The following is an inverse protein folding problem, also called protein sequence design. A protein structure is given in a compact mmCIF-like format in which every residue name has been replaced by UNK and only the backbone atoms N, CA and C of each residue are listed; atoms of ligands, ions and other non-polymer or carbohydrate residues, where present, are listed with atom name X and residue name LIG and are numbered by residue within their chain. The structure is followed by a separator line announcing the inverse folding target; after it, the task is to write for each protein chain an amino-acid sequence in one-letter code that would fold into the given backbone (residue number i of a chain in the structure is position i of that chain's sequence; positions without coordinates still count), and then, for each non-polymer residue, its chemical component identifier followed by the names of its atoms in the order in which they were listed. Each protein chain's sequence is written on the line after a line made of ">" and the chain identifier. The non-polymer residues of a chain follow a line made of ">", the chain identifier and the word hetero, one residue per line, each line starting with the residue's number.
data_IF_169624763253
#
_entry.id   IF_169624763253
#
_cell.length_a   1.000
_cell.length_b   1.000
_cell.length_c   1.000
_cell.angle_alpha   90.00
_cell.angle_beta   90.00
_cell.angle_gamma   90.00
#
_symmetry.space_group_name_H-M   'P 1'
#
loop_
_entity.id
_entity.type
_entity.pdbx_description
1 polymer ?
#
# COMPACT_ATOMS: atom_id res chain seq x y z
N UNK A 1 14.74 -1.29 0.92
CA UNK A 1 14.89 0.47 0.74
C UNK A 1 13.37 1.07 2.05
N UNK A 2 13.65 1.69 2.41
CA UNK A 2 12.18 2.17 3.22
C UNK A 2 11.37 3.51 2.41
N UNK A 3 10.35 3.88 1.92
CA UNK A 3 10.19 4.63 1.96
C UNK A 3 10.39 5.68 2.88
N UNK A 4 9.91 7.45 2.41
CA UNK A 4 10.06 8.57 2.97
C UNK A 4 9.45 8.17 4.77
N UNK A 5 8.31 8.20 4.65
CA UNK A 5 7.39 7.85 5.38
C UNK A 5 8.17 6.72 6.71
N UNK A 6 8.88 6.34 6.38
CA UNK A 6 10.00 4.83 7.50
C UNK A 6 9.92 3.92 7.56
N UNK A 7 8.73 3.13 6.43
CA UNK A 7 8.06 1.81 6.52
C UNK A 7 9.05 1.08 4.97
N UNK A 8 10.04 -0.11 5.58
CA UNK A 8 10.12 -0.84 4.66
C UNK A 8 9.39 -1.23 3.09
N UNK A 9 9.85 -1.07 2.02
CA UNK A 9 9.35 -0.94 0.70
C UNK A 9 9.95 -2.12 -0.08
N UNK A 10 9.19 -2.90 -1.08
CA UNK A 10 9.93 -3.36 -2.15
C UNK A 10 9.16 -4.90 -1.97
N UNK A 11 8.57 -5.27 -0.57
CA UNK A 11 8.18 -6.49 -0.54
C UNK A 11 8.03 -7.46 -0.69
N UNK A 12 6.71 -7.11 -1.30
CA UNK A 12 5.36 -8.19 -2.43
C UNK A 12 5.25 -7.43 -3.47
N UNK A 13 5.79 -8.16 -3.99
CA UNK A 13 5.25 -8.07 -5.58
C UNK A 13 5.33 -9.43 -6.36
N UNK A 14 4.16 -9.42 -7.16
CA UNK A 14 4.04 -10.49 -7.89
C UNK A 14 4.75 -11.45 -8.61
N UNK A 15 4.70 -12.85 -9.23
CA UNK A 15 5.79 -13.77 -9.73
C UNK A 15 5.78 -13.57 -10.58
N UNK A 16 6.15 -13.54 -12.14
CA UNK A 16 6.04 -13.93 -13.03
C UNK A 16 5.82 -15.20 -13.34
N UNK A 17 4.38 -16.26 -13.92
CA UNK A 17 5.14 -17.63 -13.97
C UNK A 17 5.43 -17.27 -15.79
N UNK A 18 6.46 -18.24 -15.66
CA UNK A 18 7.01 -18.50 -16.79
C UNK A 18 7.13 -19.60 -17.27
N UNK A 19 6.23 -19.86 -18.33
CA UNK A 19 6.12 -21.32 -18.99
C UNK A 19 7.72 -21.75 -19.15
N UNK A 20 7.50 -23.01 -18.65
CA UNK A 20 8.81 -24.36 -18.75
C UNK A 20 9.84 -23.93 -17.67
N UNK A 21 9.85 -22.91 -17.04
CA UNK A 21 10.88 -22.86 -15.63
C UNK A 21 10.24 -23.48 -14.31
N UNK A 22 10.97 -24.00 -13.33
CA UNK A 22 10.63 -23.79 -12.41
C UNK A 22 10.36 -22.94 -11.52
N UNK A 23 9.03 -22.42 -10.69
CA UNK A 23 8.81 -21.45 -10.08
C UNK A 23 9.43 -21.09 -8.48
N UNK A 24 10.12 -20.12 -8.64
CA UNK A 24 11.49 -19.07 -8.01
C UNK A 24 10.46 -18.33 -6.56
N UNK A 25 8.93 -17.95 -7.09
CA UNK A 25 8.34 -17.49 -6.02
C UNK A 25 8.45 -17.70 -4.33
N UNK A 26 8.84 -17.01 -3.95
CA UNK A 26 8.58 -16.60 -2.43
C UNK A 26 7.85 -17.10 -1.45
N UNK A 27 7.68 -17.72 -0.26
CA UNK A 27 6.11 -17.98 0.47
C UNK A 27 5.23 -16.89 0.64
N UNK A 28 4.31 -17.60 0.27
CA UNK A 28 3.00 -16.26 0.06
C UNK A 28 3.14 -14.86 -1.12
N UNK A 29 3.74 -15.41 -1.68
CA UNK A 29 4.14 -14.55 -2.96
C UNK A 29 2.98 -14.66 -3.94
N UNK A 30 2.24 -13.52 -4.97
CA UNK A 30 1.38 -14.03 -5.91
C UNK A 30 1.58 -14.39 -6.83
N UNK A 31 1.47 -15.38 -7.49
CA UNK A 31 1.89 -15.92 -9.06
C UNK A 31 0.99 -15.48 -10.12
N UNK A 32 1.61 -15.07 -11.06
CA UNK A 32 0.23 -14.24 -12.25
C UNK A 32 1.32 -14.66 -13.59
N UNK A 33 -0.03 -14.56 -14.49
CA UNK A 33 0.88 -15.18 -15.83
C UNK A 33 1.13 -13.40 -16.56
N UNK A 34 2.05 -14.17 -17.22
CA UNK A 34 3.32 -12.74 -17.55
C UNK A 34 1.94 -11.57 -18.70
N UNK A 35 1.11 -12.12 -18.79
CA UNK A 35 0.56 -10.77 -19.34
C UNK A 35 -0.48 -9.80 -18.80
N UNK A 36 -0.48 -10.44 -17.44
CA UNK A 36 -1.06 -9.11 -16.30
C UNK A 36 0.25 -8.00 -16.91
N UNK A 37 1.52 -8.32 -16.43
CA UNK A 37 2.18 -7.38 -16.54
C UNK A 37 2.81 -6.80 -17.93
N UNK A 38 2.64 -7.79 -19.20
CA UNK A 38 3.39 -7.56 -20.70
C UNK A 38 2.36 -7.96 -21.62
N UNK A 39 2.23 -6.88 -22.15
CA UNK A 39 0.66 -6.96 -23.37
C UNK A 39 0.99 -7.97 -24.36
N UNK A 40 0.03 -8.70 -24.91
CA UNK A 40 0.40 -9.68 -25.91
C UNK A 40 1.04 -10.80 -25.43
N UNK A 41 0.82 -11.22 -23.80
CA UNK A 41 1.22 -12.47 -23.84
C UNK A 41 0.03 -13.33 -23.03
N UNK A 42 0.32 -14.78 -22.59
CA UNK A 42 -0.84 -14.99 -21.85
C UNK A 42 -1.25 -14.83 -20.61
N UNK A 43 -2.64 -14.25 -20.19
CA UNK A 43 -3.11 -13.70 -19.15
C UNK A 43 -3.53 -12.32 -19.42
N UNK A 44 -3.22 -11.56 -20.66
CA UNK A 44 -3.85 -10.70 -21.24
C UNK A 44 -4.72 -9.93 -21.21
N UNK A 45 -5.68 -8.92 -19.84
CA UNK A 45 -6.99 -8.47 -20.10
C UNK A 45 -7.28 -8.31 -21.31
N UNK A 46 -6.18 -7.45 -21.77
CA UNK A 46 -7.36 -6.85 -23.14
C UNK A 46 -7.08 -7.68 -24.23
N UNK A 47 -6.59 -8.87 -24.68
CA UNK A 47 -6.14 -9.90 -25.62
C UNK A 47 -7.22 -10.97 -25.59
N UNK A 48 -8.17 -11.12 -24.39
CA UNK A 48 -9.23 -12.03 -23.99
C UNK A 48 -10.44 -11.35 -24.46
N UNK A 49 -10.44 -10.06 -24.20
CA UNK A 49 -11.48 -8.61 -24.72
C UNK A 49 -11.35 -8.99 -26.62
N UNK A 50 -12.51 -9.54 -26.93
CA UNK A 50 -12.13 -9.45 -28.52
C UNK A 50 -12.91 -8.41 -29.00
N UNK A 51 -13.51 -7.26 -28.21
CA UNK A 51 -14.16 -6.23 -28.52
C UNK A 51 -13.00 -5.42 -28.31
N UNK A 52 -12.31 -5.27 -27.59
CA UNK A 52 -10.59 -4.51 -27.12
C UNK A 52 -9.52 -5.23 -28.18
N UNK A 53 -9.79 -4.95 -29.55
CA UNK A 53 -8.07 -4.86 -29.98
C UNK A 53 -7.48 -3.80 -29.67
N UNK A 54 -5.91 -4.16 -29.45
CA UNK A 54 -4.95 -3.66 -29.02
C UNK A 54 -4.77 -2.42 -30.02
N UNK A 55 -4.58 -1.46 -30.59
CA UNK A 55 -4.07 -0.32 -31.20
C UNK A 55 -3.10 -0.67 -31.73
N UNK A 56 -2.45 -1.26 -32.89
CA UNK A 56 -1.14 -1.96 -33.94
C UNK A 56 -0.53 -2.42 -32.95
N UNK A 57 -1.44 -3.45 -32.52
CA UNK A 57 -0.76 -5.25 -31.60
C UNK A 57 0.27 -5.45 -32.44
N UNK A 58 1.20 -5.24 -33.55
CA UNK A 58 3.14 -5.11 -33.29
C UNK A 58 3.56 -3.90 -32.87
N UNK A 59 3.41 -2.58 -32.81
CA UNK A 59 3.79 -1.60 -31.61
C UNK A 59 3.51 -1.86 -30.14
N UNK A 60 2.87 -2.83 -29.87
CA UNK A 60 2.34 -2.55 -27.99
C UNK A 60 2.83 -4.20 -28.05
N UNK A 61 2.72 -5.35 -28.28
CA UNK A 61 3.60 -6.39 -28.26
C UNK A 61 4.37 -6.63 -27.18
N UNK A 62 4.65 -7.42 -26.42
CA UNK A 62 5.98 -7.13 -25.53
C UNK A 62 6.22 -6.04 -24.21
N UNK A 63 5.20 -4.64 -24.71
CA UNK A 63 5.48 -3.54 -24.19
C UNK A 63 4.56 -3.64 -22.50
N UNK A 64 4.91 -2.43 -21.53
CA UNK A 64 3.79 -2.39 -20.59
C UNK A 64 3.54 -1.14 -20.58
N UNK A 65 2.71 -0.87 -19.65
CA UNK A 65 2.23 0.56 -19.28
C UNK A 65 2.83 0.79 -17.85
N UNK A 66 3.26 2.21 -17.87
CA UNK A 66 4.25 2.37 -16.69
C UNK A 66 3.06 3.83 -16.00
N UNK A 67 2.81 3.56 -15.16
CA UNK A 67 2.15 4.60 -14.44
C UNK A 67 2.97 5.48 -13.76
N UNK A 68 3.69 6.85 -13.87
CA UNK A 68 4.33 7.83 -12.74
C UNK A 68 3.18 8.63 -11.87
N UNK A 69 3.53 8.83 -10.79
CA UNK A 69 3.21 9.44 -9.47
C UNK A 69 4.10 9.83 -8.77
N UNK A 70 4.29 11.48 -8.89
CA UNK A 70 4.98 12.70 -8.15
C UNK A 70 4.03 12.57 -6.79
N UNK A 71 4.54 12.19 -5.63
CA UNK A 71 3.77 11.82 -4.32
C UNK A 71 4.52 12.41 -3.45
N UNK A 72 4.30 13.76 -2.82
CA UNK A 72 4.73 14.35 -1.80
C UNK A 72 4.53 13.70 -0.34
N UNK A 73 5.23 13.79 0.53
CA UNK A 73 4.79 12.90 1.77
C UNK A 73 5.35 13.72 3.37
N UNK A 74 4.21 14.01 3.91
CA UNK A 74 4.03 15.20 5.21
C UNK A 74 4.43 14.01 6.34
N UNK A 75 5.99 13.90 6.10
CA UNK A 75 6.46 13.15 7.37
C UNK A 75 6.50 13.62 8.80
N UNK A 76 6.95 14.99 8.95
CA UNK A 76 6.30 15.39 10.73
C UNK A 76 4.80 14.90 10.70
N UNK A 77 4.06 15.45 9.85
CA UNK A 77 2.40 15.74 10.06
C UNK A 77 1.97 14.31 10.32
N UNK A 78 2.63 13.09 9.78
CA UNK A 78 2.12 11.55 9.60
C UNK A 78 2.32 11.40 11.10
N UNK A 79 4.05 11.25 11.92
CA UNK A 79 4.55 11.25 13.01
C UNK A 79 3.73 11.33 14.01
N UNK A 80 2.91 12.89 14.08
CA UNK A 80 2.34 13.97 14.76
C UNK A 80 1.22 13.39 14.99
N UNK A 81 0.17 13.09 14.08
CA UNK A 81 -0.84 12.21 13.72
C UNK A 81 -0.72 11.23 14.38
N UNK A 82 0.25 10.13 14.37
CA UNK A 82 -0.26 9.16 15.24
C UNK A 82 0.36 9.14 16.66
N UNK A 83 0.98 9.75 16.76
CA UNK A 83 1.53 10.12 18.27
C UNK A 83 0.01 11.36 18.67
N UNK A 84 -0.66 11.94 18.38
CA UNK A 84 -1.57 12.46 19.16
C UNK A 84 -2.86 11.58 19.30
N UNK A 85 -3.26 11.26 17.65
CA UNK A 85 -4.13 9.83 17.97
C UNK A 85 -4.19 8.75 19.36
N UNK A 86 -2.61 8.41 19.74
CA UNK A 86 -2.46 7.81 20.42
C UNK A 86 -2.85 8.40 22.38
N UNK A 87 -2.43 9.83 22.15
CA UNK A 87 -2.53 10.72 23.67
C UNK A 87 -3.81 10.80 23.82
N UNK A 88 -4.57 11.30 22.77
CA UNK A 88 -6.02 11.25 23.04
C UNK A 88 -6.75 9.80 23.50
N UNK A 89 -6.15 8.51 22.61
CA UNK A 89 -7.11 7.13 22.85
C UNK A 89 -6.51 6.65 24.93
N UNK A 90 -5.51 7.56 25.09
CA UNK A 90 -5.34 6.94 26.41
C UNK A 90 -6.15 7.55 27.86
N UNK A 91 -6.46 6.59 28.71
CA UNK A 91 -7.35 7.02 29.75
C UNK A 91 -6.76 8.39 30.63
N UNK A 92 -7.45 9.63 30.99
CA UNK A 92 -7.71 10.80 31.61
C UNK A 92 -6.50 10.48 32.79
N UNK A 93 -6.65 9.10 33.61
CA UNK A 93 -5.70 9.36 34.49
C UNK A 93 -4.45 8.52 34.31
N UNK A 94 -4.08 8.40 33.01
CA UNK A 94 -2.59 8.20 33.00
C UNK A 94 -1.33 9.21 33.42
N UNK A 95 -0.59 8.88 34.43
CA UNK A 95 0.42 9.34 34.92
C UNK A 95 1.21 10.67 34.54
N UNK A 96 1.92 11.50 36.02
CA UNK A 96 2.43 12.38 35.32
C UNK A 96 4.04 12.54 34.21
N UNK A 97 3.71 13.18 33.90
CA UNK A 97 4.73 13.38 32.43
C UNK A 97 6.24 12.32 32.93
N UNK A 98 6.38 11.59 32.44
CA UNK A 98 8.04 10.32 32.94
C UNK A 98 8.07 9.35 31.22
N UNK A 99 9.67 9.35 31.14
CA UNK A 99 10.09 8.54 30.15
C UNK A 99 9.57 7.45 30.06
N UNK A 100 8.82 6.65 30.70
CA UNK A 100 8.39 5.19 30.68
C UNK A 100 6.94 5.97 30.11
N UNK A 101 6.27 6.65 30.04
CA UNK A 101 4.73 6.86 29.67
C UNK A 101 5.56 7.42 27.85
N UNK A 102 6.31 8.35 27.72
CA UNK A 102 6.89 8.33 26.10
C UNK A 102 7.19 7.48 25.37
N UNK A 103 8.00 6.57 26.31
CA UNK A 103 7.97 5.31 25.79
C UNK A 103 6.80 4.34 25.70
N UNK A 104 5.90 4.16 26.31
CA UNK A 104 4.58 3.40 25.90
C UNK A 104 3.65 4.46 24.64
N UNK A 105 3.91 5.24 25.02
CA UNK A 105 2.85 6.15 23.99
C UNK A 105 4.06 6.14 22.24
N UNK A 106 4.67 5.82 22.02
CA UNK A 106 5.76 5.90 20.96
C UNK A 106 5.59 4.46 20.65
N UNK A 107 5.80 3.10 21.52
CA UNK A 107 4.79 1.79 20.98
C UNK A 107 4.42 1.69 20.30
N UNK A 108 2.72 2.34 21.29
CA UNK A 108 1.30 2.59 20.89
C UNK A 108 1.74 3.45 19.15
N UNK A 109 1.93 4.33 19.24
CA UNK A 109 1.79 5.05 17.83
C UNK A 109 2.67 4.47 16.63
N UNK A 110 3.51 3.37 16.95
CA UNK A 110 3.76 2.62 15.87
C UNK A 110 3.68 1.61 15.35
N UNK A 111 2.82 1.04 16.67
CA UNK A 111 1.88 -0.32 16.35
C UNK A 111 0.62 0.12 15.76
N UNK A 112 0.11 1.46 15.94
CA UNK A 112 -1.01 2.26 15.26
C UNK A 112 -0.38 2.93 13.44
N UNK A 113 0.87 2.91 13.50
CA UNK A 113 0.85 2.98 12.03
C UNK A 113 1.78 1.68 11.41
N UNK A 114 1.45 0.61 11.79
CA UNK A 114 2.18 -0.68 11.63
C UNK A 114 0.18 -1.35 11.16
N UNK A 115 -0.55 -1.27 11.98
CA UNK A 115 -2.25 -1.33 11.48
C UNK A 115 -2.68 -0.26 10.07
N UNK A 116 -2.14 1.22 10.32
CA UNK A 116 -2.43 1.52 8.95
C UNK A 116 -1.88 1.53 7.73
N UNK A 117 -0.38 0.88 7.88
CA UNK A 117 0.30 0.08 6.46
C UNK A 117 -0.28 -1.23 6.45
N UNK A 118 -0.11 -2.22 7.51
CA UNK A 118 -0.24 -2.88 7.09
C UNK A 118 1.09 -4.16 7.83
N UNK A 119 2.01 -3.32 7.93
CA UNK A 119 3.65 -4.01 7.93
C UNK A 119 4.10 -3.37 9.25
N UNK A 120 4.39 -3.35 9.78
CA UNK A 120 5.81 -2.19 10.64
C UNK A 120 6.63 -1.65 9.77
N UNK A 121 7.59 -0.70 10.78
CA UNK A 121 8.68 -0.05 10.00
C UNK A 121 9.42 -1.21 9.17
N UNK A 122 9.82 -2.29 9.99
CA UNK A 122 10.97 -3.46 9.44
C UNK A 122 10.42 -4.20 8.21
N UNK A 123 9.63 -4.08 8.20
CA UNK A 123 8.67 -4.92 6.97
C UNK A 123 7.88 -5.62 7.30
N UNK A 124 8.10 -6.38 8.86
CA UNK A 124 6.98 -7.56 9.19
C UNK A 124 5.16 -7.29 9.69
N UNK A 125 4.71 -7.85 8.61
CA UNK A 125 3.25 -7.89 8.28
C UNK A 125 2.93 -7.77 9.54
N UNK A 126 1.97 -7.11 10.01
CA UNK A 126 1.14 -7.02 11.37
C UNK A 126 0.46 -7.98 11.40
N UNK A 127 -0.03 -8.53 10.50
CA UNK A 127 -1.37 -9.71 11.06
C UNK A 127 0.13 -10.99 11.69
N UNK A 128 0.94 -11.22 12.00
CA UNK A 128 1.77 -11.79 12.65
C UNK A 128 1.79 -11.39 14.25
N UNK A 129 1.78 -10.25 14.68
CA UNK A 129 1.57 -9.29 15.54
C UNK A 129 0.45 -8.79 16.37
N UNK A 130 -0.67 -9.90 16.33
CA UNK A 130 -2.03 -9.43 16.78
C UNK A 130 -1.46 -9.13 18.54
N UNK A 131 -2.24 -7.99 18.89
CA UNK A 131 -1.81 -7.44 20.35
C UNK A 131 -2.80 -8.33 21.51
N UNK A 132 -1.90 -8.87 22.09
CA UNK A 132 -2.28 -10.50 22.77
C UNK A 132 -3.11 -9.31 24.27
N UNK A 133 -4.26 -9.39 24.66
CA UNK A 133 -4.08 -9.09 26.39
C UNK A 133 -3.77 -7.32 26.39
N UNK A 134 -3.05 -6.91 27.33
CA UNK A 134 -2.36 -5.51 27.73
C UNK A 134 -1.11 -5.24 26.77
N UNK A 135 -0.41 -5.98 26.31
CA UNK A 135 0.69 -6.16 25.73
C UNK A 135 0.64 -5.51 24.48
N UNK A 136 1.64 -4.54 23.74
CA UNK A 136 2.20 -4.23 22.71
C UNK A 136 2.87 -4.57 22.24
N UNK A 137 2.07 -5.40 20.73
CA UNK A 137 3.17 -6.06 20.05
C UNK A 137 3.86 -5.14 19.60
N UNK A 138 5.83 -5.90 19.27
CA UNK A 138 7.11 -5.38 18.84
C UNK A 138 7.53 -5.81 17.68
N UNK A 139 7.76 -4.73 16.50
CA UNK A 139 8.41 -5.03 15.13
C UNK A 139 9.70 -5.72 15.49
N UNK A 140 9.48 -6.87 14.87
CA UNK A 140 10.84 -8.11 15.09
C UNK A 140 11.44 -8.13 13.55
N UNK A 141 12.40 -7.04 13.68
CA UNK A 141 13.05 -6.92 12.76
C UNK A 141 13.68 -8.35 11.75
N UNK A 142 14.30 -9.01 12.54
CA UNK A 142 14.83 -10.48 11.97
C UNK A 142 13.56 -11.02 10.98
N UNK A 143 12.77 -11.39 11.15
CA UNK A 143 11.60 -11.79 10.41
C UNK A 143 10.64 -10.86 9.35
N UNK A 144 10.74 -9.36 10.03
CA UNK A 144 10.47 -8.16 9.11
C UNK A 144 11.75 -8.43 7.76
N UNK A 145 12.80 -8.30 7.86
CA UNK A 145 13.91 -8.40 7.01
C UNK A 145 14.09 -9.67 5.98
N UNK A 146 13.34 -10.96 6.24
CA UNK A 146 13.61 -12.41 5.76
C UNK A 146 12.99 -12.57 4.72
N UNK A 147 13.17 -12.42 3.44
CA UNK A 147 11.99 -12.65 2.25
C UNK A 147 11.38 -14.00 2.36
N UNK A 148 12.01 -15.05 3.23
CA UNK A 148 11.19 -16.60 3.01
C UNK A 148 9.80 -16.17 4.45
N UNK A 149 10.14 -15.15 5.01
CA UNK A 149 8.94 -14.98 5.67
C UNK A 149 8.17 -14.09 5.89
N UNK A 150 8.72 -12.97 5.80
CA UNK A 150 7.97 -11.67 5.70
C UNK A 150 6.93 -11.49 4.58
N UNK A 151 6.60 -12.22 3.71
CA UNK A 151 5.51 -12.36 2.81
C UNK A 151 4.40 -13.12 3.31
N UNK A 152 4.87 -14.71 3.68
CA UNK A 152 3.94 -15.80 4.15
C UNK A 152 2.59 -15.71 4.62
N UNK A 153 1.87 -15.00 4.12
CA UNK A 153 0.70 -15.14 5.19
C UNK A 153 -0.89 -14.85 3.76
N UNK A 154 -1.74 -15.20 4.34
CA UNK A 154 -3.04 -14.81 3.47
C UNK A 154 -4.04 -14.03 4.88
N UNK A 155 -4.55 -13.02 4.64
CA UNK A 155 -5.70 -12.63 5.26
C UNK A 155 -6.75 -13.54 5.60
N UNK A 156 -7.63 -13.37 6.84
CA UNK A 156 -8.60 -14.42 7.07
C UNK A 156 -9.30 -14.29 6.68
N UNK A 157 -10.48 -15.21 6.13
CA UNK A 157 -11.51 -15.09 5.13
C UNK A 157 -12.61 -14.40 5.70
N UNK A 158 -12.86 -12.62 5.28
CA UNK A 158 -14.26 -12.68 5.27
C UNK A 158 -15.21 -12.98 6.20
N UNK A 159 -15.98 -12.85 7.58
CA UNK A 159 -17.06 -13.83 7.86
C UNK A 159 -18.22 -12.50 8.29
N UNK A 160 -19.03 -13.45 9.16
CA UNK A 160 -20.13 -12.46 9.92
C UNK A 160 -19.43 -11.68 11.01
N UNK A 161 -18.04 -12.05 11.73
CA UNK A 161 -17.24 -11.31 12.85
C UNK A 161 -17.19 -10.41 12.48
N UNK A 162 -16.42 -9.76 11.16
CA UNK A 162 -15.55 -8.80 10.32
C UNK A 162 -14.73 -8.50 11.55
N UNK A 163 -14.06 -9.54 12.00
CA UNK A 163 -12.51 -9.58 12.56
C UNK A 163 -11.18 -8.69 11.47
N UNK A 164 -11.21 -7.69 12.38
CA UNK A 164 -9.79 -6.87 12.25
C UNK A 164 -8.90 -6.95 12.86
N UNK A 165 -8.74 -7.61 14.36
CA UNK A 165 -8.18 -8.03 15.82
C UNK A 165 -6.10 -7.88 14.69
N UNK A 166 -6.30 -8.87 14.10
CA UNK A 166 -5.13 -8.99 13.41
C UNK A 166 -4.38 -7.61 12.32
N UNK A 167 -5.68 -7.20 11.76
CA UNK A 167 -5.22 -6.17 10.24
C UNK A 167 -6.72 -5.84 9.90
N UNK A 168 -6.21 -3.95 9.85
CA UNK A 168 -7.04 -3.70 9.67
C UNK A 168 -7.89 -3.90 8.52
N UNK A 169 -8.96 -4.24 7.50
CA UNK A 169 -9.66 -3.91 6.15
C UNK A 169 -8.89 -2.97 5.22
N UNK A 170 -9.11 -1.92 6.00
CA UNK A 170 -8.44 -0.37 5.60
C UNK A 170 -7.22 -0.67 4.98
N UNK A 171 -6.56 -1.24 5.50
CA UNK A 171 -4.86 -1.35 5.71
C UNK A 171 -4.06 -1.36 4.56
N UNK A 172 -2.90 -0.48 4.33
CA UNK A 172 -2.63 -0.22 3.45
C UNK A 172 -2.57 -1.08 1.57
N UNK A 173 -1.80 -2.45 2.55
CA UNK A 173 -1.40 -3.79 2.12
C UNK A 173 -2.75 -4.61 1.81
N UNK A 174 -3.95 -4.34 2.67
CA UNK A 174 -4.89 -5.08 2.29
C UNK A 174 -5.71 -4.32 1.40
N UNK A 175 -5.75 -3.40 1.34
CA UNK A 175 -6.50 -2.29 0.16
C UNK A 175 -5.76 -2.83 -1.21
N UNK A 176 -4.75 -3.12 -1.45
CA UNK A 176 -3.95 -2.89 -2.30
C UNK A 176 -3.24 -3.90 -2.89
N UNK A 177 -3.25 -5.45 -2.06
CA UNK A 177 -3.63 -6.89 -2.28
C UNK A 177 -4.19 -7.00 -1.54
N UNK A 178 -5.33 -7.72 -1.58
CA UNK A 178 -6.59 -8.03 -0.94
C UNK A 178 -6.28 -9.41 -0.32
N UNK A 179 -5.44 -10.06 -1.29
CA UNK A 179 -5.34 -11.62 -0.75
C UNK A 179 -6.80 -12.55 -0.84
N UNK A 180 -7.07 -13.08 0.18
CA UNK A 180 -7.77 -14.12 0.34
C UNK A 180 -9.36 -13.48 0.65
N UNK A 181 -9.44 -12.04 0.68
CA UNK A 181 -10.43 -11.07 0.93
C UNK A 181 -11.06 -10.96 -0.60
N UNK A 182 -10.54 -11.67 -1.36
CA UNK A 182 -11.27 -11.20 -2.71
C UNK A 182 -10.94 -12.89 -3.70
N UNK A 183 -11.61 -13.20 -4.83
CA UNK A 183 -11.43 -14.27 -5.53
C UNK A 183 -9.79 -13.91 -6.06
N UNK A 184 -8.85 -15.20 -5.72
CA UNK A 184 -7.69 -14.83 -6.80
C UNK A 184 -7.79 -14.18 -8.26
N UNK A 185 -8.35 -14.77 -8.79
CA UNK A 185 -8.66 -14.46 -10.15
C UNK A 185 -8.61 -12.71 -10.09
N UNK A 186 -9.31 -12.07 -9.10
CA UNK A 186 -9.58 -10.80 -9.29
C UNK A 186 -8.33 -9.78 -9.17
N UNK A 187 -7.60 -10.77 -7.91
CA UNK A 187 -6.50 -10.09 -7.41
C UNK A 187 -5.43 -10.04 -8.55
N UNK A 188 -5.18 -11.36 -8.48
CA UNK A 188 -3.93 -11.35 -10.24
C UNK A 188 -4.23 -10.25 -11.01
N UNK A 189 -5.60 -10.26 -11.81
CA UNK A 189 -5.97 -9.28 -12.54
C UNK A 189 -5.60 -7.91 -12.49
N UNK A 190 -5.42 -7.91 -11.18
CA UNK A 190 -5.22 -6.01 -10.63
C UNK A 190 -3.64 -6.36 -10.06
N UNK A 191 -2.94 -7.00 -9.94
CA UNK A 191 -1.61 -6.82 -10.03
C UNK A 191 -1.21 -5.75 -10.51
N UNK A 192 0.05 -5.11 -9.63
CA UNK A 192 0.76 -4.42 -11.02
C UNK A 192 2.56 -4.76 -10.23
N UNK A 193 3.57 -4.41 -10.78
CA UNK A 193 5.13 -4.22 -10.40
C UNK A 193 5.17 -3.00 -10.33
N UNK A 194 5.93 -2.66 -9.53
CA UNK A 194 6.06 -1.31 -8.57
C UNK A 194 7.96 -1.41 -8.51
N UNK A 195 7.81 -0.24 -8.85
CA UNK A 195 9.68 0.02 -9.49
C UNK A 195 9.75 1.62 -8.76
N UNK A 196 8.86 1.90 -7.81
CA UNK A 196 9.36 3.41 -6.97
C UNK A 196 10.04 3.89 -6.74
N UNK A 197 10.90 4.96 -6.26
CA UNK A 197 12.32 5.40 -5.63
C UNK A 197 11.75 6.60 -4.59
N UNK A 198 11.94 6.53 -3.34
CA UNK A 198 12.05 7.87 -3.04
C UNK A 198 12.54 9.26 -3.29
N UNK A 199 12.17 10.29 -3.04
CA UNK A 199 13.09 11.19 -3.34
C UNK A 199 13.10 12.93 -2.36
N UNK A 200 13.87 13.46 -2.17
CA UNK A 200 13.72 14.44 -1.38
C UNK A 200 14.82 13.93 -0.09
N UNK A 201 15.50 15.12 0.67
CA UNK A 201 16.29 15.12 1.93
C UNK A 201 15.07 14.08 2.77
N UNK A 202 16.21 13.36 3.78
CA UNK A 202 15.69 13.09 4.96
C UNK A 202 15.14 14.46 5.67
N UNK A 203 13.87 13.51 7.09
CA UNK A 203 13.48 14.55 8.20
C UNK A 203 14.76 15.32 8.91
N UNK A 204 14.42 16.78 8.72
CA UNK A 204 15.95 17.34 9.67
C UNK A 204 15.34 17.65 11.01
N UNK A 205 16.28 17.73 12.11
CA UNK A 205 15.95 18.05 13.29
C UNK A 205 14.63 18.92 13.60
N UNK A 206 15.07 20.32 12.70
CA UNK A 206 14.26 21.46 12.74
C UNK A 206 11.97 21.04 12.54
N UNK A 207 12.43 20.08 11.57
CA UNK A 207 11.27 19.87 10.75
C UNK A 207 10.51 18.41 12.11
N UNK A 208 11.52 18.18 12.39
CA UNK A 208 10.79 17.28 13.56
C UNK A 208 10.38 18.04 14.94
N UNK A 209 11.00 18.72 15.27
CA UNK A 209 10.71 19.89 16.84
C UNK A 209 9.49 20.69 16.06
N UNK A 210 9.16 20.89 15.09
CA UNK A 210 7.72 22.00 14.64
C UNK A 210 6.95 20.97 14.18
N UNK A 211 7.12 19.89 14.46
CA UNK A 211 6.04 18.82 13.83
C UNK A 211 5.64 19.12 11.79
N UNK A 212 6.19 19.79 11.12
CA UNK A 212 5.76 20.30 10.26
C UNK A 212 7.10 19.89 9.19
N UNK A 213 6.17 19.64 7.83
CA UNK A 213 7.24 19.64 6.70
C UNK A 213 7.45 21.02 5.87
N UNK A 214 9.05 21.37 6.05
CA UNK A 214 9.28 22.53 5.11
C UNK A 214 10.30 22.06 3.83
N UNK A 215 10.68 21.05 3.65
CA UNK A 215 11.54 20.39 2.45
C UNK A 215 10.34 19.19 1.84
N UNK A 216 10.88 19.80 0.63
CA UNK A 216 9.68 18.59 -0.30
C UNK A 216 10.77 17.24 -0.51
N UNK A 217 9.35 16.47 -0.02
CA UNK A 217 10.41 14.49 0.28
C UNK A 217 9.03 13.71 -0.59
N UNK A 218 9.44 12.68 -0.49
CA UNK A 218 8.28 11.90 -1.23
C UNK A 218 8.49 10.76 -2.06
N UNK A 219 7.69 10.20 -2.48
CA UNK A 219 7.56 8.95 -3.72
C UNK A 219 7.52 9.22 -4.93
N UNK A 220 8.72 8.98 -5.87
CA UNK A 220 8.45 9.11 -6.95
C UNK A 220 7.98 7.49 -7.49
N UNK A 221 6.37 7.79 -7.30
CA UNK A 221 6.08 6.06 -7.47
C UNK A 221 5.98 5.69 -8.84
N UNK A 222 6.60 4.19 -9.19
CA UNK A 222 6.26 3.98 -11.11
C UNK A 222 5.59 2.59 -10.43
N UNK A 223 4.93 1.97 -11.50
CA UNK A 223 4.46 0.30 -11.62
C UNK A 223 4.09 0.54 -13.11
N UNK A 224 4.25 -1.13 -13.25
CA UNK A 224 3.77 -1.69 -14.65
C UNK A 224 2.84 -2.57 -14.16
N UNK A 225 1.98 -2.44 -15.39
CA UNK A 225 0.94 -3.22 -15.97
C UNK A 225 0.48 -3.52 -17.58
N UNK A 226 -0.41 -4.37 -18.15
CA UNK A 226 -0.64 -4.35 -19.26
C UNK A 226 -1.60 -3.58 -19.81
N UNK A 227 -2.70 -3.17 -18.24
CA UNK A 227 -4.10 -2.63 -18.80
C UNK A 227 -4.06 -2.07 -17.46
N UNK A 228 -4.46 -0.29 -17.86
CA UNK A 228 -4.62 0.30 -16.90
C UNK A 228 -6.29 0.30 -16.00
N UNK A 229 -6.99 -0.03 -16.71
CA UNK A 229 -8.34 -0.52 -15.85
C UNK A 229 -8.50 -1.21 -15.18
N UNK A 230 -7.85 -2.61 -15.01
CA UNK A 230 -7.86 -3.39 -14.24
C UNK A 230 -6.50 -3.01 -13.20
N UNK A 231 -5.37 -2.62 -13.58
CA UNK A 231 -4.50 -2.03 -12.66
C UNK A 231 -4.38 -1.20 -11.53
N UNK A 232 -3.60 0.03 -11.57
CA UNK A 232 -3.79 1.32 -10.98
C UNK A 232 -4.53 2.09 -10.79
N UNK A 233 -5.59 2.06 -12.27
CA UNK A 233 -7.01 3.30 -11.68
C UNK A 233 -7.84 2.26 -10.77
N UNK A 234 -7.74 0.73 -11.14
CA UNK A 234 -8.61 0.29 -10.33
C UNK A 234 -8.53 0.27 -8.79
N UNK A 235 -7.39 0.08 -8.94
CA UNK A 235 -6.38 -0.05 -7.38
C UNK A 235 -6.90 1.19 -6.57
N UNK A 236 -6.44 2.46 -6.96
CA UNK A 236 -6.59 3.54 -6.70
C UNK A 236 -8.31 3.71 -6.56
N UNK A 237 -8.98 3.64 -7.24
CA UNK A 237 -10.79 4.12 -7.05
C UNK A 237 -11.47 3.60 -6.65
N UNK A 238 -11.31 2.08 -6.54
CA UNK A 238 -12.37 1.13 -6.69
C UNK A 238 -11.74 0.43 -5.06
N UNK A 239 -10.70 0.16 -4.71
CA UNK A 239 -10.44 -0.09 -3.59
C UNK A 239 -9.55 0.92 -2.90
N UNK A 240 -8.56 1.67 -3.13
CA UNK A 240 -8.15 2.77 -1.71
C UNK A 240 -9.09 3.64 -1.50
N UNK A 241 -9.60 3.88 -2.59
CA UNK A 241 -10.48 5.44 -2.90
C UNK A 241 -12.48 4.84 -2.12
N UNK A 242 -12.56 3.43 -1.59
CA UNK A 242 -13.59 2.97 -1.60
C UNK A 242 -13.72 2.80 -0.03
N UNK A 243 -14.83 3.15 0.39
CA UNK A 243 -14.77 3.04 1.86
C UNK A 243 -15.87 1.82 2.41
N UNK A 244 -16.30 0.93 1.40
CA UNK A 244 -16.88 -0.19 1.60
C UNK A 244 -16.42 -1.29 0.65
N UNK A 245 -15.08 -0.76 0.04
CA UNK A 245 -14.31 -2.19 -0.41
C UNK A 245 -13.76 -3.06 0.92
N UNK A 246 -13.97 -4.64 0.82
CA UNK A 246 -13.83 -5.83 1.41
C UNK A 246 -14.94 -6.06 2.71
N UNK A 247 -15.36 -4.73 3.26
CA UNK A 247 -16.61 -4.71 3.72
C UNK A 247 -17.05 -3.67 3.83
N UNK A 248 -18.50 -3.11 3.84
CA UNK A 248 -19.37 -2.59 4.70
C UNK A 248 -18.35 -1.59 5.77
N UNK A 249 -18.53 -0.52 5.82
CA UNK A 249 -17.86 0.35 6.53
C UNK A 249 -16.31 0.20 7.18
N UNK A 250 -15.25 -0.35 6.19
CA UNK A 250 -13.78 -0.66 6.39
C UNK A 250 -13.31 1.12 6.24
N UNK A 251 -13.78 1.99 5.44
CA UNK A 251 -13.06 3.27 5.14
C UNK A 251 -11.85 3.12 3.95
N UNK A 252 -11.43 4.24 3.73
CA UNK A 252 -10.22 4.55 3.04
C UNK A 252 -9.67 4.15 3.10
N UNK A 253 -8.28 3.33 2.52
CA UNK A 253 -6.76 3.40 3.03
C UNK A 253 -6.23 5.02 3.47
N UNK A 254 -5.38 4.79 4.07
CA UNK A 254 -5.07 5.64 5.41
C UNK A 254 -3.71 6.28 4.65
N UNK A 255 -3.57 5.81 4.01
CA UNK A 255 -2.21 6.36 2.92
C UNK A 255 -2.01 7.05 1.68
N UNK A 256 -3.13 6.35 1.06
CA UNK A 256 -3.56 6.82 -0.26
C UNK A 256 -5.05 6.90 -1.04
N UNK A 257 -5.48 6.84 0.45
CA UNK A 257 -7.25 7.00 -0.18
C UNK A 257 -7.70 8.02 -0.52
N UNK A 258 -8.32 8.51 -1.40
CA UNK A 258 -8.61 10.35 -1.43
C UNK A 258 -9.99 10.10 -1.33
N UNK A 259 -10.27 10.68 -1.11
CA UNK A 259 -12.27 11.27 -1.00
C UNK A 259 -12.79 12.13 -2.50
N UNK A 260 -13.29 12.49 -3.32
CA UNK A 260 -13.69 12.89 -4.21
C UNK A 260 -14.05 14.39 -3.98
N UNK A 261 -13.46 14.91 -5.36
CA UNK A 261 -12.97 16.21 -5.03
C UNK A 261 -14.11 17.67 -4.46
N UNK A 262 -15.69 17.02 -4.79
CA UNK A 262 -16.09 17.64 -4.83
C UNK A 262 -17.17 18.60 -3.36
N UNK A 263 -16.40 17.59 -2.08
CA UNK A 263 -16.38 17.94 -0.47
C UNK A 263 -15.50 18.76 -0.34
N UNK A 264 -15.62 20.21 0.02
CA UNK A 264 -14.60 20.76 1.03
C UNK A 264 -14.24 20.10 2.38
N UNK A 265 -12.66 19.91 2.47
CA UNK A 265 -12.47 19.35 3.20
C UNK A 265 -13.29 17.86 3.68
N UNK A 266 -12.97 17.16 2.77
CA UNK A 266 -13.50 15.41 2.54
C UNK A 266 -12.75 15.02 3.82
N UNK A 267 -13.61 14.78 5.62
CA UNK A 267 -13.53 13.35 6.23
C UNK A 267 -12.98 12.26 5.59
N UNK A 268 -12.18 11.97 5.67
CA UNK A 268 -11.71 10.31 5.34
C UNK A 268 -11.76 9.63 6.76
N UNK A 269 -11.81 8.41 6.78
CA UNK A 269 -11.94 7.52 8.02
C UNK A 269 -11.52 6.00 7.50
N UNK A 270 -11.25 5.09 8.70
CA UNK A 270 -11.00 3.77 8.83
C UNK A 270 -11.63 3.46 10.11
N UNK A 271 -12.01 2.40 9.97
CA UNK A 271 -12.54 1.13 10.97
C UNK A 271 -10.83 -0.24 11.14
N UNK A 272 -10.83 -0.12 12.64
CA UNK A 272 -9.90 -1.13 12.96
C UNK A 272 -8.56 -0.82 13.21
N UNK A 273 -8.30 0.46 13.70
CA UNK A 273 -7.39 1.25 13.99
C UNK A 273 -6.98 0.74 15.15
N UNK A 274 -7.80 0.85 16.31
CA UNK A 274 -7.76 0.69 17.32
C UNK A 274 -7.81 -1.23 17.70
N UNK A 275 -7.20 -2.26 18.13
CA UNK A 275 -7.26 -3.21 18.25
C UNK A 275 -8.15 -4.20 19.40
N UNK A 276 -8.95 -2.77 20.54
CA UNK A 276 -9.56 -3.06 21.63
C UNK A 276 -11.00 -2.77 20.69
N UNK A 277 -11.33 -1.89 19.63
CA UNK A 277 -12.30 -1.24 19.46
C UNK A 277 -12.54 -1.54 18.19
N UNK A 278 -12.51 -2.19 17.70
CA UNK A 278 -12.19 -2.46 16.21
C UNK A 278 -12.97 -1.64 15.49
N UNK A 279 -14.97 -1.57 15.79
CA UNK A 279 -15.48 -0.46 14.86
C UNK A 279 -15.67 0.83 15.01
N UNK A 280 -14.38 1.30 16.17
CA UNK A 280 -14.14 2.87 16.35
C UNK A 280 -13.52 3.14 14.91
N UNK A 281 -14.18 4.45 14.61
CA UNK A 281 -13.91 5.30 13.28
C UNK A 281 -12.43 6.42 13.74
N UNK A 282 -11.46 6.08 12.69
CA UNK A 282 -10.69 7.05 13.16
C UNK A 282 -10.38 7.94 11.74
N UNK A 283 -10.39 8.82 12.38
CA UNK A 283 -10.67 10.08 11.03
C UNK A 283 -9.47 10.80 10.60
N UNK A 284 -9.35 11.17 9.19
CA UNK A 284 -8.48 11.96 8.88
C UNK A 284 -8.60 13.15 8.02
N UNK A 285 -8.09 14.22 8.69
CA UNK A 285 -8.17 15.98 8.56
C UNK A 285 -7.47 16.10 7.09
N UNK A 286 -6.57 15.73 7.12
CA UNK A 286 -5.52 15.73 6.11
C UNK A 286 -4.96 14.28 5.32
N UNK A 287 -4.34 14.64 4.11
CA UNK A 287 -3.89 13.79 3.59
C UNK A 287 -2.03 13.33 3.65
N UNK A 288 -1.48 13.01 4.09
CA UNK A 288 -0.14 12.47 4.17
C UNK A 288 0.79 12.61 3.16
N UNK A 289 -0.16 12.23 2.19
CA UNK A 289 0.33 11.99 0.17
C UNK A 289 -0.16 12.61 -0.30
N UNK A 290 0.40 13.61 -0.79
CA UNK A 290 -0.28 14.95 -1.69
C UNK A 290 0.58 14.16 -3.13
N UNK A 291 -0.75 14.36 -3.95
CA UNK A 291 -0.51 13.96 -5.74
C UNK A 291 0.11 15.59 -6.33
N UNK A 292 1.25 15.10 -6.88
CA UNK A 292 1.60 16.65 -7.10
C UNK A 292 1.54 16.44 -8.93
N UNK A 293 1.23 15.49 -9.42
CA UNK A 293 1.02 15.30 -10.56
C UNK A 293 1.69 13.69 -11.14
N UNK A 294 1.75 13.30 -12.55
CA UNK A 294 1.76 12.36 -12.95
C UNK A 294 1.19 11.97 -14.26
N UNK A 295 1.80 11.01 -15.00
CA UNK A 295 1.54 10.73 -16.07
C UNK A 295 1.18 9.09 -16.86
N UNK A 296 0.53 8.38 -18.13
CA UNK A 296 0.53 7.64 -18.14
C UNK A 296 1.42 7.10 -19.41
N UNK A 297 2.51 6.15 -19.58
CA UNK A 297 3.81 6.20 -20.41
C UNK A 297 3.37 4.69 -20.99
N UNK A 298 3.75 4.42 -22.50
CA UNK A 298 4.58 3.72 -22.38
C UNK A 298 5.30 2.85 -22.66
N UNK A 299 6.21 1.78 -22.26
CA UNK A 299 7.41 1.04 -21.94
C UNK A 299 7.14 0.31 -23.71
N UNK A 300 7.38 0.20 -24.44
CA UNK A 300 7.72 -0.38 -25.90
C UNK A 300 8.87 -1.16 -25.67
N UNK A 301 8.54 -2.41 -26.73
CA UNK A 301 9.82 -3.70 -26.73
C UNK A 301 10.90 -3.05 -27.18
N UNK A 302 11.73 -3.77 -26.92
CA UNK A 302 13.43 -3.24 -27.70
C UNK A 302 13.13 -3.44 -28.98
N UNK A 303 12.52 -4.37 -30.20
CA UNK A 303 12.00 -4.73 -31.48
C UNK A 303 11.53 -3.40 -31.90
N UNK A 304 10.28 -2.93 -31.46
CA UNK A 304 9.52 -1.50 -31.43
C UNK A 304 10.61 -0.36 -31.62
N UNK A 305 11.29 -0.26 -30.08
CA UNK A 305 12.37 0.98 -29.94
C UNK A 305 13.44 0.94 -31.44
N UNK A 306 14.07 -0.42 -31.57
CA UNK A 306 14.85 -0.68 -33.03
C UNK A 306 14.35 -0.23 -34.17
N UNK A 307 12.89 -0.34 -34.29
CA UNK A 307 11.71 -0.05 -35.51
C UNK A 307 11.56 1.50 -35.80
N UNK A 308 11.29 2.37 -34.56
CA UNK A 308 10.97 3.02 -34.41
C UNK A 308 12.42 4.83 -34.84
N UNK A 309 13.79 3.97 -34.20
CA UNK A 309 14.98 4.97 -33.92
C UNK A 309 15.53 4.59 -34.88
N UNK A 310 15.49 3.85 -36.13
CA UNK A 310 16.34 4.12 -37.27
C UNK A 310 15.19 4.71 -38.60
N UNK A 311 14.91 5.72 -38.15
CA UNK A 311 14.01 6.96 -39.07
C UNK A 311 14.85 8.06 -38.71
#
# INVERSE_FOLDING_TARGET
>A
MNIVIGYRDGISQPYINIEDEPSAALPGQMVINPGVLVQGKAGDPKAEDSAVQRPNYGLSRNGSILVYRHLKQLVPEFDTFLHDTVVASLPIITHPQSAQLDDEIQKRADYLGARLVGRWKSGLPVVFTPKEGNDFPVDDRETGSDPQRNNDFIFDKVNDQLDQSKCPFAAHIRKTTPRNDIPAANGERSAILRAGIPYGPEVTPDERQAKKTSYERGLSFVCYQSALSPGFVFMQKVWCNNQTFIVPKAGFDPIVGQALKDTPNPTRFMTGWDADKLESDLTFSQEFVISQGGEYFFSPSMTVLKAISRV
#
